data_IF_899290194449
#
_entry.id   IF_899290194449
#
_cell.length_a   1.000
_cell.length_b   1.000
_cell.length_c   1.000
_cell.angle_alpha   90.00
_cell.angle_beta   90.00
_cell.angle_gamma   90.00
#
_symmetry.space_group_name_H-M   'P 1'
#
loop_
_entity.id
_entity.type
_entity.pdbx_description
1 polymer ?
2 non-polymer ?
3 non-polymer ?
4 non-polymer ?
5 non-polymer ?
6 water ?
#
# COMPACT_ATOMS: atom_id res chain seq x y z
N UNK A 9 7.18 21.14 -23.14
CA UNK A 9 5.97 21.39 -23.99
C UNK A 9 4.92 20.25 -23.77
N UNK A 10 5.20 19.01 -24.19
CA UNK A 10 4.19 17.91 -24.05
C UNK A 10 4.71 16.51 -23.73
N UNK A 11 4.12 15.91 -22.70
CA UNK A 11 4.48 14.57 -22.26
C UNK A 11 3.58 14.12 -21.11
N UNK A 12 3.69 12.86 -20.70
CA UNK A 12 2.95 12.34 -19.54
C UNK A 12 4.03 12.01 -18.52
N UNK A 13 4.02 12.75 -17.41
CA UNK A 13 5.03 12.63 -16.37
C UNK A 13 4.67 11.58 -15.32
N UNK A 14 3.40 11.49 -14.98
CA UNK A 14 2.94 10.52 -14.03
C UNK A 14 1.56 10.07 -14.47
N UNK A 15 1.25 8.81 -14.25
CA UNK A 15 -0.05 8.23 -14.54
C UNK A 15 -0.51 7.51 -13.26
N UNK A 16 -1.66 7.89 -12.70
CA UNK A 16 -2.18 7.27 -11.48
C UNK A 16 -3.62 6.91 -11.78
N UNK A 17 -4.28 6.32 -10.78
CA UNK A 17 -5.68 5.95 -10.93
C UNK A 17 -6.22 5.22 -9.72
N UNK A 18 -7.54 5.17 -9.61
CA UNK A 18 -8.15 4.49 -8.45
C UNK A 18 -7.65 3.06 -8.30
N UNK A 19 -7.65 2.29 -9.39
CA UNK A 19 -7.23 0.88 -9.33
C UNK A 19 -5.78 0.60 -9.79
N UNK A 20 -5.00 1.66 -10.00
CA UNK A 20 -3.64 1.49 -10.52
C UNK A 20 -2.62 1.12 -9.46
N UNK A 21 -2.16 -0.11 -9.44
CA UNK A 21 -1.11 -0.50 -8.51
C UNK A 21 0.23 0.08 -8.96
N UNK A 22 0.49 0.03 -10.27
CA UNK A 22 1.74 0.49 -10.83
C UNK A 22 1.56 0.93 -12.25
N UNK A 23 2.26 2.01 -12.60
CA UNK A 23 2.21 2.49 -13.96
C UNK A 23 3.61 2.77 -14.44
N UNK A 24 4.05 2.00 -15.42
CA UNK A 24 5.37 2.19 -16.02
C UNK A 24 5.23 3.08 -17.28
N UNK A 25 6.01 4.15 -17.28
CA UNK A 25 6.01 5.06 -18.41
C UNK A 25 7.32 4.87 -19.15
N UNK A 26 7.25 4.37 -20.37
CA UNK A 26 8.44 4.25 -21.20
C UNK A 26 8.43 5.45 -22.13
N UNK A 27 9.17 6.48 -21.73
CA UNK A 27 9.24 7.72 -22.49
C UNK A 27 9.79 7.56 -23.93
N UNK A 28 10.66 6.58 -24.16
CA UNK A 28 11.23 6.29 -25.49
C UNK A 28 10.20 5.83 -26.51
N UNK A 29 9.36 4.90 -26.09
CA UNK A 29 8.33 4.34 -26.98
C UNK A 29 6.95 4.99 -26.73
N UNK A 30 6.84 5.82 -25.70
CA UNK A 30 5.59 6.48 -25.34
C UNK A 30 4.50 5.42 -25.11
N UNK A 31 4.85 4.46 -24.24
CA UNK A 31 3.97 3.38 -23.85
C UNK A 31 3.83 3.44 -22.34
N UNK A 32 2.59 3.41 -21.87
CA UNK A 32 2.29 3.40 -20.46
C UNK A 32 1.60 2.07 -20.17
N UNK A 33 2.27 1.27 -19.36
CA UNK A 33 1.75 -0.01 -18.92
C UNK A 33 1.22 0.15 -17.51
N UNK A 34 -0.09 0.00 -17.38
CA UNK A 34 -0.79 0.16 -16.13
C UNK A 34 -1.25 -1.21 -15.59
N UNK A 35 -0.76 -1.58 -14.42
CA UNK A 35 -1.12 -2.85 -13.77
C UNK A 35 -2.20 -2.59 -12.74
N UNK A 36 -3.31 -3.29 -12.88
CA UNK A 36 -4.42 -3.16 -11.95
C UNK A 36 -4.72 -4.52 -11.34
N UNK A 37 -5.25 -4.51 -10.12
CA UNK A 37 -5.53 -5.76 -9.43
C UNK A 37 -6.76 -6.40 -10.04
N UNK A 38 -6.64 -7.69 -10.33
CA UNK A 38 -7.74 -8.51 -10.83
C UNK A 38 -8.98 -8.21 -10.00
N UNK A 39 -10.09 -7.98 -10.68
CA UNK A 39 -11.33 -7.62 -10.03
C UNK A 39 -11.73 -6.19 -10.36
N UNK A 40 -10.78 -5.38 -10.76
CA UNK A 40 -11.06 -4.01 -11.12
C UNK A 40 -12.03 -3.98 -12.29
N UNK A 41 -12.90 -2.98 -12.34
CA UNK A 41 -13.85 -2.84 -13.44
C UNK A 41 -13.11 -2.20 -14.65
N UNK A 42 -12.76 -3.02 -15.63
CA UNK A 42 -12.05 -2.51 -16.79
C UNK A 42 -12.88 -1.52 -17.59
N UNK A 43 -14.21 -1.66 -17.57
CA UNK A 43 -15.10 -0.75 -18.30
C UNK A 43 -15.24 0.65 -17.67
N UNK A 44 -14.82 0.79 -16.42
CA UNK A 44 -14.89 2.07 -15.74
C UNK A 44 -13.58 2.44 -15.03
N UNK A 45 -12.53 2.62 -15.81
CA UNK A 45 -11.24 3.00 -15.24
C UNK A 45 -11.06 4.51 -15.08
N UNK A 46 -10.75 4.91 -13.86
CA UNK A 46 -10.48 6.30 -13.57
C UNK A 46 -8.95 6.45 -13.55
N UNK A 47 -8.43 7.26 -14.47
CA UNK A 47 -7.00 7.51 -14.59
C UNK A 47 -6.70 9.00 -14.38
N UNK A 48 -5.52 9.28 -13.84
CA UNK A 48 -5.09 10.64 -13.55
C UNK A 48 -3.74 10.83 -14.23
N UNK A 49 -3.63 11.84 -15.09
CA UNK A 49 -2.39 12.11 -15.81
C UNK A 49 -1.74 13.44 -15.40
N UNK A 50 -0.46 13.40 -15.03
CA UNK A 50 0.31 14.58 -14.67
C UNK A 50 1.09 15.02 -15.91
N UNK A 51 0.74 16.19 -16.44
CA UNK A 51 1.35 16.75 -17.64
C UNK A 51 2.12 18.03 -17.37
N UNK A 52 3.02 18.44 -18.30
CA UNK A 52 3.70 19.72 -18.10
C UNK A 52 2.67 20.87 -18.04
N UNK A 53 3.02 21.97 -17.36
CA UNK A 53 2.13 23.13 -17.20
C UNK A 53 1.56 23.62 -18.53
N UNK A 54 0.23 23.72 -18.60
CA UNK A 54 -0.46 24.21 -19.78
C UNK A 54 -0.81 23.20 -20.86
N UNK A 55 -0.26 21.97 -20.76
CA UNK A 55 -0.54 20.93 -21.75
C UNK A 55 -1.90 20.30 -21.49
N UNK A 56 -2.50 19.75 -22.55
CA UNK A 56 -3.81 19.13 -22.45
C UNK A 56 -3.67 17.65 -22.92
N UNK A 57 -4.59 16.79 -22.50
CA UNK A 57 -4.56 15.39 -22.92
C UNK A 57 -5.96 14.96 -23.33
N UNK A 58 -6.06 14.10 -24.34
CA UNK A 58 -7.36 13.66 -24.83
C UNK A 58 -7.26 12.26 -25.45
N UNK A 59 -8.24 11.40 -25.18
CA UNK A 59 -8.24 10.07 -25.76
C UNK A 59 -8.49 10.20 -27.28
N UNK A 60 -7.77 9.42 -28.07
CA UNK A 60 -7.92 9.49 -29.52
C UNK A 60 -9.25 9.06 -30.07
N UNK A 61 -9.76 7.93 -29.60
CA UNK A 61 -11.03 7.43 -30.10
C UNK A 61 -11.98 7.24 -28.94
N UNK A 62 -12.90 8.18 -28.79
CA UNK A 62 -13.83 7.95 -27.68
C UNK A 62 -14.77 6.82 -28.06
N UNK A 63 -15.21 6.07 -27.07
CA UNK A 63 -16.12 4.95 -27.33
C UNK A 63 -17.29 5.10 -26.39
N UNK A 64 -18.39 4.43 -26.73
CA UNK A 64 -19.61 4.57 -25.96
C UNK A 64 -19.42 4.24 -24.47
N UNK A 65 -18.65 3.21 -24.14
CA UNK A 65 -18.42 2.86 -22.75
C UNK A 65 -17.84 3.97 -21.89
N UNK A 66 -17.23 4.99 -22.50
CA UNK A 66 -16.65 6.09 -21.72
C UNK A 66 -17.69 6.93 -21.00
N UNK A 67 -17.31 7.48 -19.86
CA UNK A 67 -18.19 8.36 -19.10
C UNK A 67 -17.37 9.63 -19.00
N UNK A 68 -17.84 10.59 -18.23
CA UNK A 68 -17.08 11.84 -18.14
C UNK A 68 -15.90 11.77 -17.18
N UNK A 69 -15.88 10.77 -16.30
CA UNK A 69 -14.74 10.63 -15.35
C UNK A 69 -14.01 9.27 -15.43
N UNK A 70 -14.44 8.38 -16.33
CA UNK A 70 -13.81 7.06 -16.49
C UNK A 70 -13.64 6.67 -17.97
N UNK A 71 -12.81 5.66 -18.20
CA UNK A 71 -12.54 5.10 -19.53
C UNK A 71 -12.84 3.65 -19.55
N UNK A 72 -13.34 3.20 -20.70
CA UNK A 72 -13.66 1.83 -20.90
C UNK A 72 -12.49 1.12 -21.58
N UNK A 73 -11.79 0.26 -20.83
CA UNK A 73 -10.67 -0.58 -21.35
C UNK A 73 -11.06 -2.06 -21.34
N UNK A 74 -12.36 -2.36 -21.25
CA UNK A 74 -12.83 -3.76 -21.16
C UNK A 74 -12.54 -4.62 -22.36
N UNK A 75 -12.55 -4.02 -23.54
CA UNK A 75 -12.33 -4.78 -24.75
C UNK A 75 -10.86 -5.08 -24.93
N UNK A 76 -10.54 -6.32 -25.28
CA UNK A 76 -9.17 -6.72 -25.50
C UNK A 76 -8.67 -6.01 -26.77
N UNK A 77 -7.39 -5.64 -26.85
CA UNK A 77 -6.32 -5.84 -25.93
C UNK A 77 -6.19 -4.85 -24.76
N UNK A 78 -7.29 -4.21 -24.33
CA UNK A 78 -7.26 -3.29 -23.17
C UNK A 78 -6.16 -2.23 -23.38
N UNK A 79 -6.18 -1.60 -24.54
CA UNK A 79 -5.17 -0.66 -24.93
C UNK A 79 -5.87 0.52 -25.63
N UNK A 80 -5.56 1.75 -25.23
CA UNK A 80 -6.15 2.95 -25.84
C UNK A 80 -5.02 3.96 -26.07
N UNK A 81 -5.14 4.72 -27.14
CA UNK A 81 -4.18 5.77 -27.46
C UNK A 81 -4.69 7.12 -26.94
N UNK A 82 -3.74 7.97 -26.54
CA UNK A 82 -4.00 9.31 -26.00
C UNK A 82 -3.01 10.29 -26.62
N UNK A 83 -3.49 11.50 -26.93
CA UNK A 83 -2.64 12.55 -27.47
C UNK A 83 -2.44 13.65 -26.42
N UNK A 84 -1.19 14.07 -26.25
CA UNK A 84 -0.85 15.15 -25.33
C UNK A 84 -0.43 16.33 -26.21
N UNK A 85 -1.19 17.40 -26.14
CA UNK A 85 -0.91 18.61 -26.91
C UNK A 85 -0.34 19.67 -25.98
N UNK A 86 0.76 20.27 -26.41
CA UNK A 86 1.41 21.34 -25.64
C UNK A 86 0.55 22.60 -25.58
N UNK A 87 0.71 23.40 -24.54
CA UNK A 87 0.03 24.70 -24.44
C UNK A 87 0.62 25.43 -25.64
N UNK A 88 1.96 25.34 -25.71
CA UNK A 88 2.78 25.85 -26.80
C UNK A 88 1.95 25.59 -28.12
N UNK A 89 1.24 24.46 -28.15
CA UNK A 89 0.33 24.08 -29.25
C UNK A 89 0.98 23.32 -30.37
N UNK A 90 2.30 23.33 -30.41
CA UNK A 90 3.04 22.71 -31.50
C UNK A 90 3.40 21.23 -31.38
N UNK A 91 3.43 20.67 -30.17
CA UNK A 91 3.82 19.25 -30.01
C UNK A 91 2.63 18.42 -29.53
N UNK A 92 2.42 17.30 -30.21
CA UNK A 92 1.33 16.39 -29.92
C UNK A 92 1.74 14.92 -29.92
N UNK A 93 2.60 14.53 -28.96
CA UNK A 93 3.00 13.12 -28.92
C UNK A 93 1.83 12.23 -28.52
N UNK A 94 1.82 11.05 -29.13
CA UNK A 94 0.79 10.06 -28.87
C UNK A 94 1.31 8.95 -27.96
N UNK A 95 0.58 8.69 -26.89
CA UNK A 95 0.92 7.64 -25.98
C UNK A 95 -0.10 6.50 -26.08
N UNK A 96 0.40 5.28 -25.92
CA UNK A 96 -0.43 4.09 -25.85
C UNK A 96 -0.47 3.66 -24.37
N UNK A 97 -1.68 3.49 -23.83
CA UNK A 97 -1.88 3.08 -22.46
C UNK A 97 -2.45 1.65 -22.50
N UNK A 98 -1.71 0.72 -21.91
CA UNK A 98 -2.09 -0.69 -21.83
C UNK A 98 -2.44 -1.02 -20.40
N UNK A 99 -3.65 -1.55 -20.18
CA UNK A 99 -4.04 -1.95 -18.82
C UNK A 99 -3.79 -3.45 -18.79
N UNK A 100 -3.11 -3.88 -17.73
CA UNK A 100 -2.69 -5.26 -17.48
C UNK A 100 -3.22 -5.76 -16.13
N UNK A 101 -3.85 -6.92 -16.13
CA UNK A 101 -4.39 -7.49 -14.88
C UNK A 101 -3.29 -8.14 -14.08
N UNK A 102 -3.31 -7.95 -12.77
CA UNK A 102 -2.34 -8.54 -11.88
C UNK A 102 -3.04 -9.04 -10.63
N UNK A 103 -2.33 -9.81 -9.82
CA UNK A 103 -2.83 -10.33 -8.56
C UNK A 103 -1.84 -9.91 -7.48
N UNK A 104 -2.28 -9.92 -6.23
CA UNK A 104 -1.37 -9.60 -5.16
C UNK A 104 -0.25 -10.62 -5.13
N UNK A 105 0.93 -10.19 -4.73
CA UNK A 105 2.01 -11.17 -4.58
C UNK A 105 1.85 -12.16 -3.40
N UNK A 106 2.71 -13.16 -3.42
CA UNK A 106 2.91 -14.22 -2.40
C UNK A 106 4.18 -13.91 -1.58
N UNK A 107 5.17 -13.33 -2.25
CA UNK A 107 6.45 -12.90 -1.67
C UNK A 107 6.58 -11.39 -1.74
N UNK A 108 7.00 -10.79 -0.63
CA UNK A 108 7.19 -9.34 -0.49
C UNK A 108 8.64 -9.15 -0.03
N UNK A 109 9.45 -8.52 -0.87
CA UNK A 109 10.87 -8.34 -0.66
C UNK A 109 11.34 -6.94 -0.38
N UNK A 110 10.46 -5.96 -0.54
CA UNK A 110 10.81 -4.56 -0.25
C UNK A 110 12.05 -4.06 -1.00
N UNK A 111 12.28 -4.56 -2.22
CA UNK A 111 13.46 -4.16 -3.03
C UNK A 111 13.26 -2.93 -3.90
N UNK A 112 12.03 -2.68 -4.33
CA UNK A 112 11.79 -1.60 -5.27
C UNK A 112 11.04 -0.39 -4.77
N UNK A 113 11.46 0.77 -5.24
CA UNK A 113 10.81 2.03 -4.95
C UNK A 113 10.29 2.71 -6.21
N UNK A 114 9.18 3.44 -6.08
CA UNK A 114 8.64 4.17 -7.21
C UNK A 114 9.64 5.27 -7.50
N UNK A 115 10.04 5.38 -8.75
CA UNK A 115 11.00 6.40 -9.12
C UNK A 115 10.34 7.78 -9.22
N UNK A 116 9.02 7.86 -9.17
CA UNK A 116 8.34 9.18 -9.23
C UNK A 116 8.34 9.88 -7.85
N UNK A 117 8.24 9.08 -6.80
CA UNK A 117 8.22 9.51 -5.39
C UNK A 117 9.67 9.74 -4.87
N UNK A 118 10.13 10.99 -4.84
CA UNK A 118 11.52 11.33 -4.40
C UNK A 118 11.63 11.91 -3.00
N UNK A 119 10.55 12.59 -2.59
CA UNK A 119 10.45 13.25 -1.29
C UNK A 119 10.43 12.21 -0.15
N UNK A 120 9.71 11.11 -0.37
CA UNK A 120 9.63 9.99 0.61
C UNK A 120 9.52 8.72 -0.21
N UNK A 121 9.80 7.58 0.42
CA UNK A 121 9.77 6.29 -0.23
C UNK A 121 8.37 5.72 -0.40
N UNK A 122 8.14 5.16 -1.58
CA UNK A 122 6.92 4.45 -1.87
C UNK A 122 7.40 3.10 -2.46
N UNK A 123 7.08 2.02 -1.75
CA UNK A 123 7.50 0.65 -2.11
C UNK A 123 6.51 -0.05 -3.01
N UNK A 124 7.02 -0.88 -3.91
CA UNK A 124 6.14 -1.71 -4.71
C UNK A 124 6.79 -3.10 -4.89
N UNK A 125 5.96 -4.09 -5.21
CA UNK A 125 6.39 -5.45 -5.48
C UNK A 125 5.94 -5.76 -6.90
N UNK A 126 6.77 -6.49 -7.63
CA UNK A 126 6.46 -6.84 -8.99
C UNK A 126 7.12 -8.13 -9.41
N UNK A 127 6.38 -9.03 -10.02
CA UNK A 127 6.94 -10.28 -10.57
C UNK A 127 6.26 -10.42 -11.91
N UNK A 128 7.04 -10.59 -12.99
CA UNK A 128 6.41 -10.67 -14.31
C UNK A 128 5.53 -11.88 -14.50
N UNK A 129 4.56 -11.75 -15.39
CA UNK A 129 3.69 -12.87 -15.67
C UNK A 129 4.51 -14.01 -16.30
N UNK A 130 3.89 -15.18 -16.34
CA UNK A 130 4.50 -16.34 -16.99
C UNK A 130 3.38 -17.12 -17.63
N UNK A 131 3.75 -18.23 -18.26
CA UNK A 131 2.77 -19.10 -18.87
C UNK A 131 1.83 -19.61 -17.75
N UNK A 132 2.40 -19.89 -16.58
CA UNK A 132 1.66 -20.40 -15.42
C UNK A 132 0.80 -19.36 -14.70
N UNK A 133 1.33 -18.16 -14.49
CA UNK A 133 0.57 -17.13 -13.78
C UNK A 133 0.74 -15.69 -14.27
N UNK A 134 -0.24 -14.88 -13.92
CA UNK A 134 -0.25 -13.49 -14.27
C UNK A 134 0.75 -12.71 -13.41
N UNK A 135 0.92 -11.44 -13.75
CA UNK A 135 1.77 -10.51 -13.04
C UNK A 135 1.33 -10.42 -11.58
N UNK A 136 2.31 -10.35 -10.69
CA UNK A 136 2.06 -10.19 -9.26
C UNK A 136 2.55 -8.78 -8.95
N UNK A 137 1.64 -7.90 -8.59
CA UNK A 137 1.97 -6.49 -8.35
C UNK A 137 1.28 -5.88 -7.13
N UNK A 138 2.00 -5.04 -6.43
CA UNK A 138 1.40 -4.32 -5.31
C UNK A 138 2.15 -3.04 -5.07
N UNK A 139 1.44 -1.93 -4.93
CA UNK A 139 2.11 -0.71 -4.47
C UNK A 139 1.72 -0.67 -2.99
N UNK A 140 2.71 -0.67 -2.12
CA UNK A 140 2.46 -0.64 -0.67
C UNK A 140 2.10 0.77 -0.30
N UNK A 141 1.23 0.95 0.71
CA UNK A 141 0.89 2.29 1.23
C UNK A 141 1.56 2.50 2.59
N UNK A 142 1.64 3.77 2.99
CA UNK A 142 2.16 4.14 4.30
C UNK A 142 1.56 5.45 4.71
N UNK A 143 1.95 5.88 5.91
CA UNK A 143 1.53 7.17 6.42
C UNK A 143 2.44 8.34 5.99
N UNK A 144 3.44 8.07 5.14
CA UNK A 144 4.36 9.09 4.63
C UNK A 144 3.73 10.37 4.05
N UNK A 145 2.67 10.24 3.23
CA UNK A 145 2.07 11.47 2.66
C UNK A 145 1.48 12.33 3.76
N UNK A 146 1.06 11.71 4.86
CA UNK A 146 0.54 12.45 6.00
C UNK A 146 1.70 13.09 6.76
N UNK A 147 2.77 12.33 6.96
CA UNK A 147 3.92 12.83 7.70
C UNK A 147 4.57 14.01 7.02
N UNK A 148 4.53 14.02 5.70
CA UNK A 148 5.06 15.12 4.91
C UNK A 148 4.46 16.43 5.39
N UNK A 149 3.19 16.39 5.72
CA UNK A 149 2.48 17.58 6.13
C UNK A 149 2.95 18.15 7.44
N UNK A 150 3.67 17.40 8.25
CA UNK A 150 4.14 17.90 9.54
C UNK A 150 5.27 18.89 9.45
N UNK A 151 5.95 18.93 8.31
CA UNK A 151 7.10 19.81 8.13
C UNK A 151 8.33 19.28 8.85
N UNK A 153 10.18 16.42 8.32
CA UNK A 153 11.20 15.70 7.55
C UNK A 153 12.08 16.60 6.69
N UNK A 154 13.37 16.28 6.56
CA UNK A 154 14.28 17.05 5.68
C UNK A 154 14.35 16.34 4.34
N UNK A 155 14.39 15.01 4.39
CA UNK A 155 14.46 14.19 3.18
C UNK A 155 13.83 12.85 3.48
N UNK A 156 13.85 11.98 2.48
CA UNK A 156 13.30 10.64 2.60
C UNK A 156 13.72 9.89 3.85
N UNK A 157 14.95 10.10 4.35
CA UNK A 157 15.40 9.34 5.52
C UNK A 157 14.76 9.73 6.83
N UNK A 158 14.07 10.86 6.89
CA UNK A 158 13.47 11.28 8.16
C UNK A 158 12.06 10.73 8.35
N UNK A 159 11.52 10.12 7.31
CA UNK A 159 10.14 9.61 7.38
C UNK A 159 9.95 8.38 8.27
N UNK A 160 8.70 8.11 8.66
CA UNK A 160 8.44 6.93 9.49
C UNK A 160 8.63 5.61 8.73
N UNK A 161 8.54 5.66 7.40
CA UNK A 161 8.65 4.49 6.54
C UNK A 161 9.74 4.73 5.48
N UNK A 162 10.82 3.95 5.58
CA UNK A 162 12.01 4.12 4.77
C UNK A 162 12.67 2.81 4.34
N UNK A 163 13.20 2.78 3.13
CA UNK A 163 13.91 1.60 2.62
C UNK A 163 15.35 1.71 3.07
N UNK A 164 15.88 0.62 3.61
CA UNK A 164 17.27 0.58 4.01
C UNK A 164 17.93 -0.53 3.20
N UNK A 165 19.23 -0.43 3.07
CA UNK A 165 19.97 -1.31 2.20
C UNK A 165 20.31 -2.66 2.76
N UNK A 166 20.66 -2.74 4.03
CA UNK A 166 21.10 -4.02 4.56
C UNK A 166 19.97 -4.83 5.14
N UNK A 167 19.11 -5.32 4.25
CA UNK A 167 17.99 -6.14 4.68
C UNK A 167 18.46 -7.54 4.97
N UNK A 168 17.51 -8.47 5.13
CA UNK A 168 17.80 -9.89 5.36
C UNK A 168 18.31 -10.51 4.04
N UNK A 169 17.57 -10.26 2.95
CA UNK A 169 17.94 -10.64 1.56
C UNK A 169 17.71 -9.33 0.78
N UNK A 170 18.79 -8.73 0.25
CA UNK A 170 18.72 -7.43 -0.42
C UNK A 170 18.32 -6.29 0.55
N UNK A 171 17.41 -5.46 0.10
CA UNK A 171 16.91 -4.33 0.86
C UNK A 171 15.74 -4.67 1.76
N UNK A 172 15.44 -3.81 2.73
CA UNK A 172 14.35 -4.03 3.67
C UNK A 172 13.61 -2.76 3.99
N UNK A 173 12.48 -2.91 4.69
CA UNK A 173 11.70 -1.75 5.11
C UNK A 173 11.98 -1.51 6.58
N UNK A 174 12.19 -0.22 6.88
CA UNK A 174 12.46 0.26 8.24
C UNK A 174 11.31 1.18 8.61
N UNK A 175 10.62 0.83 9.69
CA UNK A 175 9.50 1.58 10.20
C UNK A 175 9.98 2.15 11.51
N UNK A 176 9.85 3.46 11.68
CA UNK A 176 10.30 4.13 12.89
C UNK A 176 9.32 5.19 13.35
N UNK A 177 8.95 5.10 14.61
CA UNK A 177 8.01 6.03 15.18
C UNK A 177 8.73 7.37 15.33
N UNK A 178 8.13 8.42 14.76
CA UNK A 178 8.73 9.75 14.76
C UNK A 178 7.96 10.76 15.59
N UNK A 179 8.69 11.80 15.96
CA UNK A 179 8.14 12.94 16.72
C UNK A 179 7.45 13.86 15.71
N UNK A 180 6.25 14.31 16.04
CA UNK A 180 5.45 15.17 15.18
C UNK A 180 5.57 16.66 15.52
N UNK A 181 6.42 17.04 16.47
CA UNK A 181 6.60 18.46 16.83
C UNK A 181 5.43 19.13 17.55
N UNK A 182 5.54 20.44 17.75
CA UNK A 182 4.52 21.17 18.51
C UNK A 182 3.13 21.20 17.89
N UNK A 183 3.04 21.39 16.58
CA UNK A 183 1.72 21.40 15.94
C UNK A 183 1.03 20.06 16.09
N UNK A 184 1.81 18.98 15.96
CA UNK A 184 1.30 17.64 16.15
C UNK A 184 0.68 17.52 17.53
N UNK A 185 1.40 18.06 18.50
CA UNK A 185 0.96 18.04 19.89
C UNK A 185 -0.35 18.84 20.04
N UNK A 187 -2.80 19.34 17.86
CA UNK A 187 -3.95 18.62 17.31
C UNK A 187 -4.06 17.21 17.88
N UNK A 188 -3.31 16.92 18.93
CA UNK A 188 -3.36 15.61 19.60
C UNK A 188 -2.86 14.40 18.75
N UNK A 190 0.39 13.25 18.65
CA UNK A 190 1.67 13.36 19.35
C UNK A 190 2.83 12.59 18.78
N UNK A 191 2.57 11.45 18.12
CA UNK A 191 3.64 10.64 17.51
C UNK A 191 3.18 10.11 16.17
N UNK A 192 4.13 9.64 15.38
CA UNK A 192 3.81 9.11 14.04
C UNK A 192 4.42 7.75 13.90
N UNK A 193 3.62 6.70 14.06
CA UNK A 193 4.13 5.36 13.92
C UNK A 193 4.52 5.12 12.45
N UNK A 194 5.58 4.36 12.25
CA UNK A 194 5.97 3.99 10.92
C UNK A 194 5.11 2.79 10.55
N UNK A 195 4.50 2.83 9.36
CA UNK A 195 3.71 1.72 8.90
C UNK A 195 3.84 1.44 7.42
N UNK A 196 3.39 0.25 7.07
CA UNK A 196 3.37 -0.21 5.71
C UNK A 196 2.15 -1.11 5.64
N UNK A 197 1.30 -0.89 4.64
CA UNK A 197 0.08 -1.65 4.52
C UNK A 197 -0.47 -1.76 3.11
N UNK A 198 -1.29 -2.80 2.90
CA UNK A 198 -1.94 -3.07 1.65
C UNK A 198 -3.25 -2.32 1.71
N UNK A 199 -3.43 -1.41 0.75
CA UNK A 199 -4.67 -0.63 0.67
C UNK A 199 -4.36 0.75 0.16
N UNK A 200 -5.03 1.77 0.72
CA UNK A 200 -4.85 3.15 0.28
C UNK A 200 -4.81 4.13 1.43
N UNK A 201 -4.00 5.18 1.27
CA UNK A 201 -3.92 6.26 2.25
C UNK A 201 -4.73 7.47 1.74
N UNK A 202 -5.79 7.90 2.42
CA UNK A 202 -6.57 9.10 1.98
C UNK A 202 -5.96 10.33 2.66
N UNK A 203 -5.08 11.03 1.97
CA UNK A 203 -4.39 12.16 2.58
C UNK A 203 -5.32 13.31 2.99
N UNK A 204 -6.51 13.43 2.41
CA UNK A 204 -7.40 14.49 2.87
C UNK A 204 -7.93 14.24 4.30
N UNK A 205 -7.70 13.04 4.83
CA UNK A 205 -8.09 12.70 6.20
C UNK A 205 -6.89 12.59 7.13
N UNK A 206 -5.68 12.69 6.59
CA UNK A 206 -4.45 12.49 7.37
C UNK A 206 -4.39 13.16 8.73
N UNK A 207 -4.93 14.36 8.81
CA UNK A 207 -4.92 15.14 10.06
C UNK A 207 -6.27 15.17 10.73
N UNK A 208 -7.33 15.30 9.95
CA UNK A 208 -8.66 15.32 10.51
C UNK A 208 -9.12 13.95 11.05
N UNK A 209 -8.84 12.87 10.31
CA UNK A 209 -9.25 11.52 10.71
C UNK A 209 -8.14 10.54 10.34
N UNK A 210 -7.03 10.56 11.09
CA UNK A 210 -5.92 9.70 10.71
C UNK A 210 -6.23 8.18 10.59
N UNK A 211 -7.14 7.63 11.38
CA UNK A 211 -7.47 6.20 11.27
C UNK A 211 -8.28 5.88 10.05
N UNK A 212 -9.12 6.83 9.62
CA UNK A 212 -9.92 6.67 8.41
C UNK A 212 -9.03 6.85 7.19
N UNK A 213 -7.89 7.52 7.37
CA UNK A 213 -7.00 7.74 6.25
C UNK A 213 -6.36 6.41 5.79
N UNK A 214 -6.24 5.44 6.70
CA UNK A 214 -5.66 4.15 6.36
C UNK A 214 -6.76 3.15 6.00
N UNK A 215 -6.93 2.89 4.69
CA UNK A 215 -7.90 1.93 4.21
C UNK A 215 -7.14 0.66 3.87
N UNK A 216 -7.64 -0.48 4.32
CA UNK A 216 -6.96 -1.72 4.09
C UNK A 216 -7.65 -2.68 3.18
N UNK A 217 -6.84 -3.41 2.41
CA UNK A 217 -7.30 -4.50 1.56
C UNK A 217 -7.53 -4.37 0.05
N UNK A 218 -7.09 -5.42 -0.65
CA UNK A 218 -7.37 -5.58 -2.08
C UNK A 218 -7.90 -6.99 -2.31
N UNK A 219 -8.63 -7.14 -3.40
CA UNK A 219 -9.22 -8.43 -3.76
C UNK A 219 -8.17 -9.49 -3.82
N UNK A 220 -8.46 -10.61 -3.16
CA UNK A 220 -7.50 -11.70 -3.08
C UNK A 220 -8.26 -12.99 -3.39
N UNK A 221 -7.63 -13.85 -4.18
CA UNK A 221 -8.31 -14.99 -4.69
C UNK A 221 -7.79 -16.32 -4.16
N UNK A 222 -6.92 -16.30 -3.16
CA UNK A 222 -6.43 -17.54 -2.60
C UNK A 222 -6.85 -17.59 -1.13
N UNK A 223 -6.68 -18.76 -0.52
CA UNK A 223 -7.05 -18.98 0.87
C UNK A 223 -5.77 -18.84 1.72
N UNK A 224 -5.65 -17.77 2.50
CA UNK A 224 -4.42 -17.65 3.27
C UNK A 224 -4.42 -18.45 4.56
N UNK A 225 -3.28 -19.08 4.85
CA UNK A 225 -3.08 -19.90 6.03
C UNK A 225 -2.13 -19.25 7.04
N UNK A 226 -1.00 -18.74 6.55
CA UNK A 226 0.01 -18.11 7.39
C UNK A 226 0.78 -17.00 6.68
N UNK A 227 1.34 -16.10 7.49
CA UNK A 227 2.23 -15.03 7.04
C UNK A 227 3.55 -15.35 7.76
N UNK A 228 4.62 -15.38 6.98
CA UNK A 228 5.96 -15.72 7.45
C UNK A 228 6.92 -14.63 7.02
N UNK A 229 7.90 -14.32 7.85
CA UNK A 229 8.85 -13.27 7.52
C UNK A 229 10.02 -13.19 8.50
N UNK A 230 10.78 -12.11 8.39
CA UNK A 230 11.94 -11.82 9.24
C UNK A 230 11.81 -10.40 9.74
N UNK A 231 12.19 -10.19 11.00
CA UNK A 231 12.10 -8.89 11.56
C UNK A 231 13.19 -8.69 12.62
N UNK A 232 13.39 -7.42 12.96
CA UNK A 232 14.29 -6.94 14.02
C UNK A 232 13.51 -5.80 14.57
N UNK A 233 13.50 -5.69 15.90
CA UNK A 233 12.79 -4.63 16.57
C UNK A 233 13.57 -4.07 17.75
N UNK A 234 13.49 -2.75 17.92
CA UNK A 234 14.09 -2.11 19.04
C UNK A 234 13.11 -1.04 19.48
N UNK A 235 12.70 -1.08 20.74
CA UNK A 235 11.73 -0.11 21.25
C UNK A 235 12.42 1.21 21.54
N UNK A 236 11.66 2.31 21.44
CA UNK A 236 12.18 3.61 21.77
C UNK A 236 12.32 3.67 23.28
N UNK A 237 13.04 4.66 23.75
CA UNK A 237 13.36 4.81 25.17
C UNK A 237 12.24 5.44 25.98
N UNK A 238 11.53 6.44 25.42
CA UNK A 238 10.49 7.11 26.18
C UNK A 238 9.11 6.78 25.63
N UNK A 239 8.32 6.04 26.42
CA UNK A 239 6.99 5.65 26.04
C UNK A 239 6.06 6.81 26.38
N UNK A 240 5.19 7.22 25.46
CA UNK A 240 4.29 8.31 25.77
C UNK A 240 2.85 7.99 25.45
N UNK A 241 1.98 8.64 26.21
CA UNK A 241 0.54 8.56 26.04
C UNK A 241 0.06 10.03 26.04
N UNK A 242 -0.71 10.39 25.03
CA UNK A 242 -1.25 11.75 24.92
C UNK A 242 -0.12 12.78 25.03
N UNK A 243 1.00 12.54 24.37
CA UNK A 243 2.14 13.43 24.45
C UNK A 243 3.00 13.42 25.71
N UNK A 244 2.52 12.80 26.78
CA UNK A 244 3.27 12.77 28.05
C UNK A 244 4.02 11.46 28.31
N UNK A 245 5.28 11.57 28.78
CA UNK A 245 6.08 10.40 29.11
C UNK A 245 5.44 9.54 30.24
N UNK A 246 5.51 8.22 30.10
CA UNK A 246 4.96 7.28 31.07
C UNK A 246 6.04 6.24 31.34
N UNK A 247 6.20 5.84 32.59
CA UNK A 247 7.16 4.79 32.89
C UNK A 247 6.34 3.52 33.05
N UNK A 248 7.02 2.39 33.12
CA UNK A 248 6.35 1.12 33.36
C UNK A 248 5.78 0.36 32.19
N UNK A 249 6.09 0.80 30.98
CA UNK A 249 5.60 0.11 29.80
C UNK A 249 6.58 0.23 28.66
N UNK A 250 6.91 -0.89 28.04
CA UNK A 250 7.84 -0.83 26.93
C UNK A 250 7.08 -0.97 25.62
N UNK A 251 7.41 -0.16 24.63
CA UNK A 251 6.73 -0.20 23.36
C UNK A 251 6.93 -1.56 22.66
N UNK A 252 5.95 -1.86 21.81
CA UNK A 252 5.92 -3.08 21.01
C UNK A 252 5.51 -2.74 19.59
N UNK A 253 6.11 -3.44 18.63
CA UNK A 253 5.72 -3.31 17.24
C UNK A 253 4.49 -4.23 16.96
N UNK A 254 4.07 -4.29 15.70
CA UNK A 254 2.88 -5.05 15.29
C UNK A 254 2.97 -5.45 13.84
N UNK A 255 2.49 -6.66 13.59
CA UNK A 255 2.41 -7.27 12.27
C UNK A 255 1.14 -8.07 12.24
N UNK A 256 0.25 -7.74 11.30
CA UNK A 256 -0.97 -8.50 11.17
C UNK A 256 -1.47 -8.53 9.73
N UNK A 257 -2.40 -9.44 9.48
CA UNK A 257 -3.01 -9.58 8.19
C UNK A 257 -4.46 -9.97 8.37
N UNK A 258 -5.28 -9.51 7.44
CA UNK A 258 -6.71 -9.78 7.47
C UNK A 258 -7.29 -10.26 6.15
N UNK A 260 -11.23 -10.21 4.67
CA UNK A 260 -12.55 -9.76 5.03
C UNK A 260 -13.47 -9.77 3.82
N UNK A 261 -14.77 -9.86 4.07
CA UNK A 261 -15.73 -9.94 2.97
C UNK A 261 -16.13 -8.54 2.52
N UNK A 262 -16.03 -8.28 1.22
CA UNK A 262 -16.40 -7.00 0.65
C UNK A 262 -17.57 -7.30 -0.32
N UNK A 263 -18.79 -7.00 0.13
CA UNK A 263 -20.03 -7.24 -0.64
C UNK A 263 -19.89 -6.63 -2.03
N UNK A 264 -19.40 -5.39 -2.09
CA UNK A 264 -19.13 -4.77 -3.37
C UNK A 264 -17.69 -4.28 -3.26
N UNK A 265 -17.07 -4.16 -4.40
CA UNK A 265 -15.67 -3.79 -4.48
C UNK A 265 -15.28 -2.42 -3.84
N UNK A 266 -16.23 -1.53 -3.53
CA UNK A 266 -15.87 -0.24 -2.92
C UNK A 266 -15.62 -0.36 -1.42
N UNK A 267 -16.01 -1.49 -0.81
CA UNK A 267 -15.87 -1.64 0.62
C UNK A 267 -14.42 -1.93 1.04
N UNK A 269 -11.88 -1.78 4.80
CA UNK A 269 -11.85 -1.59 6.25
C UNK A 269 -10.80 -0.50 6.46
N UNK A 270 -10.79 0.10 7.63
CA UNK A 270 -9.84 1.15 7.95
C UNK A 270 -9.32 0.99 9.36
N UNK A 271 -8.57 2.00 9.81
CA UNK A 271 -8.00 2.00 11.14
C UNK A 271 -9.03 1.98 12.26
N UNK A 272 -10.22 2.50 12.04
CA UNK A 272 -11.24 2.48 13.12
C UNK A 272 -12.04 1.18 13.23
N UNK A 273 -12.09 0.37 12.18
CA UNK A 273 -12.93 -0.84 12.27
C UNK A 273 -12.30 -2.17 11.91
N UNK A 274 -10.99 -2.17 11.67
CA UNK A 274 -10.31 -3.38 11.26
C UNK A 274 -10.42 -4.54 12.25
N UNK A 275 -10.46 -4.26 13.54
CA UNK A 275 -10.57 -5.34 14.49
C UNK A 275 -12.00 -5.45 15.01
N UNK A 276 -12.94 -4.63 14.57
CA UNK A 276 -14.30 -4.81 15.07
C UNK A 276 -15.39 -5.05 14.01
N UNK A 277 -15.10 -4.87 12.72
CA UNK A 277 -16.07 -5.08 11.69
C UNK A 277 -16.53 -6.54 11.61
N UNK A 278 -17.84 -6.76 11.46
CA UNK A 278 -18.33 -8.14 11.30
C UNK A 278 -18.01 -8.72 9.91
N UNK A 279 -17.34 -7.97 9.04
CA UNK A 279 -16.95 -8.45 7.74
C UNK A 279 -15.66 -9.29 7.82
N UNK A 280 -14.94 -9.14 8.92
CA UNK A 280 -13.64 -9.81 9.10
C UNK A 280 -13.79 -11.32 9.17
N UNK A 281 -13.02 -12.06 8.39
CA UNK A 281 -13.18 -13.52 8.36
C UNK A 281 -11.99 -14.22 8.96
N UNK A 282 -10.79 -13.80 8.54
CA UNK A 282 -9.58 -14.36 9.05
C UNK A 282 -8.70 -13.22 9.56
N UNK A 283 -7.93 -13.48 10.62
CA UNK A 283 -6.97 -12.53 11.21
C UNK A 283 -5.69 -13.30 11.64
N UNK A 284 -4.55 -12.86 11.14
CA UNK A 284 -3.24 -13.37 11.59
C UNK A 284 -2.61 -12.19 12.31
N UNK A 285 -2.01 -12.44 13.47
CA UNK A 285 -1.37 -11.35 14.21
C UNK A 285 -0.30 -11.85 15.13
N UNK A 286 0.82 -11.15 15.13
CA UNK A 286 1.92 -11.52 16.02
C UNK A 286 1.51 -11.30 17.49
N UNK A 287 1.84 -12.28 18.33
CA UNK A 287 1.58 -12.19 19.77
C UNK A 287 2.62 -11.25 20.38
N UNK A 288 2.18 -10.27 21.17
CA UNK A 288 3.11 -9.37 21.84
C UNK A 288 4.20 -10.12 22.60
N UNK A 289 3.83 -11.22 23.29
CA UNK A 289 4.80 -12.02 24.03
C UNK A 289 5.88 -12.61 23.16
N UNK A 290 5.63 -12.79 21.87
CA UNK A 290 6.61 -13.42 21.00
C UNK A 290 7.59 -12.46 20.33
N UNK A 291 7.43 -11.17 20.57
CA UNK A 291 8.35 -10.20 19.96
C UNK A 291 9.60 -10.04 20.80
N UNK A 292 10.78 -10.15 20.20
CA UNK A 292 12.00 -9.93 20.96
C UNK A 292 12.70 -8.71 20.37
N UNK A 293 13.62 -8.14 21.16
CA UNK A 293 14.47 -7.04 20.75
C UNK A 293 15.86 -7.66 20.61
N UNK A 294 16.35 -7.67 19.39
CA UNK A 294 17.60 -8.29 19.07
C UNK A 294 18.28 -7.56 17.91
N UNK A 295 19.58 -7.73 17.80
CA UNK A 295 20.33 -7.18 16.70
C UNK A 295 20.34 -8.20 15.59
N UNK A 296 19.88 -9.42 15.84
CA UNK A 296 19.86 -10.44 14.79
C UNK A 296 18.43 -10.51 14.29
N UNK A 297 18.32 -10.85 13.02
CA UNK A 297 17.05 -11.02 12.35
C UNK A 297 16.41 -12.26 12.94
N UNK A 298 15.09 -12.22 13.16
CA UNK A 298 14.35 -13.39 13.64
C UNK A 298 13.23 -13.72 12.68
N UNK A 299 13.02 -15.01 12.43
CA UNK A 299 11.95 -15.43 11.57
C UNK A 299 10.67 -15.52 12.38
N UNK A 300 9.54 -15.09 11.82
CA UNK A 300 8.22 -15.23 12.47
C UNK A 300 7.29 -15.98 11.51
N UNK A 301 6.30 -16.69 12.07
CA UNK A 301 5.26 -17.36 11.30
C UNK A 301 3.96 -17.17 12.10
N UNK A 302 2.97 -16.49 11.51
CA UNK A 302 1.66 -16.23 12.17
C UNK A 302 0.54 -16.87 11.39
N UNK A 303 -0.51 -17.23 12.12
CA UNK A 303 -1.61 -17.99 11.60
C UNK A 303 -2.87 -17.20 11.36
N UNK A 304 -3.38 -17.29 10.14
CA UNK A 304 -4.68 -16.70 9.77
C UNK A 304 -5.76 -17.52 10.46
N UNK A 305 -6.26 -17.01 11.57
CA UNK A 305 -7.30 -17.69 12.32
C UNK A 305 -8.68 -17.17 12.02
N UNK A 306 -9.64 -18.08 12.11
CA UNK A 306 -11.06 -17.79 11.92
C UNK A 306 -11.56 -16.84 12.99
N UNK A 307 -12.31 -15.83 12.59
CA UNK A 307 -12.86 -14.87 13.51
C UNK A 307 -14.34 -15.26 13.74
N UNK A 308 -14.70 -15.50 15.00
CA UNK A 308 -16.06 -15.89 15.37
C UNK A 308 -16.62 -17.01 14.52
N UNK A 309 -15.78 -18.01 14.30
CA UNK A 309 -16.19 -19.16 13.50
C UNK A 309 -16.41 -18.91 12.02
N UNK A 310 -16.16 -17.72 11.51
CA UNK A 310 -16.40 -17.47 10.11
C UNK A 310 -15.42 -18.20 9.23
N UNK A 311 -15.84 -18.50 8.00
CA UNK A 311 -14.97 -19.19 7.06
C UNK A 311 -15.11 -18.69 5.65
N UNK A 312 -14.09 -18.97 4.86
CA UNK A 312 -14.02 -18.55 3.47
C UNK A 312 -14.92 -19.38 2.59
N UNK A 313 -15.86 -18.76 1.91
CA UNK A 313 -16.70 -19.50 0.95
C UNK A 313 -15.98 -19.48 -0.41
N UNK A 314 -15.69 -20.66 -0.94
CA UNK A 314 -14.94 -20.78 -2.21
C UNK A 314 -15.53 -20.07 -3.40
N UNK A 315 -16.84 -20.15 -3.54
CA UNK A 315 -17.51 -19.49 -4.64
C UNK A 315 -17.34 -17.98 -4.48
N UNK A 316 -17.53 -17.47 -3.27
CA UNK A 316 -17.34 -16.03 -3.04
C UNK A 316 -15.89 -15.61 -3.28
N UNK A 317 -14.96 -16.47 -2.88
CA UNK A 317 -13.54 -16.21 -3.08
C UNK A 317 -13.24 -16.07 -4.55
N UNK A 318 -13.79 -17.00 -5.32
CA UNK A 318 -13.57 -17.01 -6.75
C UNK A 318 -14.18 -15.76 -7.40
N UNK A 319 -15.33 -15.33 -6.91
CA UNK A 319 -15.97 -14.10 -7.43
C UNK A 319 -15.41 -12.81 -6.88
N UNK A 320 -14.28 -12.87 -6.16
CA UNK A 320 -13.63 -11.64 -5.68
C UNK A 320 -14.33 -10.93 -4.54
N UNK A 321 -15.04 -11.68 -3.71
CA UNK A 321 -15.76 -11.09 -2.58
C UNK A 321 -14.90 -10.93 -1.32
N UNK A 322 -13.67 -11.40 -1.33
CA UNK A 322 -12.80 -11.23 -0.14
C UNK A 322 -11.60 -10.39 -0.48
N UNK A 323 -11.19 -9.56 0.48
CA UNK A 323 -10.01 -8.70 0.36
C UNK A 323 -9.03 -9.03 1.45
N UNK A 324 -7.76 -9.07 1.06
CA UNK A 324 -6.65 -9.34 1.97
C UNK A 324 -5.90 -8.04 2.26
N UNK A 325 -5.50 -7.87 3.51
CA UNK A 325 -4.69 -6.75 3.96
C UNK A 325 -3.53 -7.25 4.81
N UNK A 326 -2.40 -6.57 4.71
CA UNK A 326 -1.26 -6.85 5.56
C UNK A 326 -0.87 -5.50 6.11
N UNK A 327 -0.65 -5.45 7.42
CA UNK A 327 -0.25 -4.24 8.11
C UNK A 327 0.98 -4.46 9.02
N UNK A 328 1.95 -3.56 8.88
CA UNK A 328 3.18 -3.57 9.65
C UNK A 328 3.28 -2.20 10.36
N UNK A 329 3.62 -2.20 11.64
CA UNK A 329 3.76 -0.97 12.41
C UNK A 329 4.86 -1.05 13.46
N UNK A 330 5.62 0.05 13.60
CA UNK A 330 6.66 0.21 14.59
C UNK A 330 6.10 0.36 16.03
N UNK A 331 4.87 0.84 16.18
CA UNK A 331 4.23 1.02 17.51
C UNK A 331 2.79 0.46 17.44
N UNK A 332 2.57 -0.65 18.13
CA UNK A 332 1.28 -1.35 18.09
C UNK A 332 0.10 -0.44 18.37
N UNK A 333 0.21 0.50 19.32
CA UNK A 333 -0.88 1.44 19.61
C UNK A 333 -0.62 2.84 19.06
N UNK A 334 0.28 2.91 18.08
CA UNK A 334 0.66 4.18 17.46
C UNK A 334 -0.45 4.97 16.78
N UNK A 335 -1.46 4.28 16.26
CA UNK A 335 -2.61 4.93 15.64
C UNK A 335 -3.44 5.70 16.67
N UNK A 336 -3.26 5.34 17.94
CA UNK A 336 -3.92 6.01 19.07
C UNK A 336 -2.93 6.89 19.85
N UNK A 337 -1.74 7.05 19.29
CA UNK A 337 -0.72 7.93 19.85
C UNK A 337 -0.18 7.47 21.19
N UNK A 338 -0.06 6.15 21.32
CA UNK A 338 0.58 5.55 22.46
C UNK A 338 1.76 4.78 21.88
N UNK A 339 2.95 5.11 22.34
CA UNK A 339 4.14 4.45 21.84
C UNK A 339 5.38 5.26 22.11
N UNK A 340 6.52 4.79 21.61
CA UNK A 340 7.74 5.51 21.88
C UNK A 340 8.43 5.97 20.60
N UNK A 341 8.75 7.25 20.55
CA UNK A 341 9.51 7.83 19.46
C UNK A 341 10.79 6.99 19.41
N UNK A 342 11.20 6.53 18.25
CA UNK A 342 12.42 5.73 18.15
C UNK A 342 12.17 4.24 18.05
N UNK A 343 10.96 3.76 18.35
CA UNK A 343 10.69 2.33 18.18
C UNK A 343 10.91 2.07 16.68
N UNK A 344 11.71 1.04 16.39
CA UNK A 344 12.10 0.70 15.05
C UNK A 344 11.94 -0.80 14.75
N UNK A 345 11.14 -1.07 13.74
CA UNK A 345 10.84 -2.38 13.27
C UNK A 345 11.32 -2.47 11.83
N UNK A 346 12.22 -3.41 11.57
CA UNK A 346 12.71 -3.71 10.26
C UNK A 346 12.01 -5.03 9.88
N UNK A 347 11.49 -5.09 8.66
CA UNK A 347 10.88 -6.30 8.15
C UNK A 347 11.49 -6.61 6.80
N UNK A 348 11.58 -7.91 6.54
CA UNK A 348 12.05 -8.36 5.25
C UNK A 348 11.48 -9.74 4.83
N UNK A 349 11.41 -9.94 3.52
CA UNK A 349 11.02 -11.23 2.94
C UNK A 349 9.74 -11.86 3.49
N UNK A 350 8.63 -11.15 3.42
CA UNK A 350 7.39 -11.72 3.84
C UNK A 350 6.93 -12.77 2.83
N UNK A 351 6.29 -13.81 3.35
CA UNK A 351 5.74 -14.85 2.50
C UNK A 351 4.37 -15.19 2.98
N UNK A 352 3.41 -15.13 2.07
CA UNK A 352 2.02 -15.52 2.34
C UNK A 352 1.89 -16.99 1.98
N UNK A 353 1.61 -17.83 2.95
CA UNK A 353 1.45 -19.27 2.76
C UNK A 353 -0.04 -19.47 2.57
N UNK A 354 -0.40 -20.05 1.45
CA UNK A 354 -1.76 -20.28 1.10
C UNK A 354 -2.02 -21.75 0.78
N UNK A 355 -3.31 -22.09 0.82
CA UNK A 355 -3.78 -23.42 0.54
C UNK A 355 -3.37 -23.69 -0.91
N UNK A 356 -2.88 -24.90 -1.17
CA UNK A 356 -2.40 -25.24 -2.49
C UNK A 356 -2.59 -26.73 -2.71
#
# INVERSE_FOLDING_TARGET
>A
GQDEALNSEAAIDVCSGDDVQLANIDADSKVINVYVNKGADLSKQKLEFTLPQGATIKVNTPITGDTESTYDFSEEPHSRKFTVTSEDGQWQPVYTVNVILAELPTLFKFEELLTTSSEYDTFYEFTPATSQEISKVLQWSSGNPGFKLTGXANSRIDYPTVQVANGFKGKAVKLETRNTGDFGAXVKXYIAAGNLFIGTFEVENALTNPRKATNFGFQFYKHPIALKGYYKFKAGEVYSVEGQPQTGKRDKCDIYAVXYEAENNSIXLNGDNVFNSDKLVLLARIEPEDIVESDEWNEFTIHFESVKGREIDDTKLQNGKYKLGIVLSSSVDGAYFRGAVGSTLYVDELELICKE
#
